data_IF_968747093272
#
_entry.id   IF_968747093272
#
_cell.length_a   1.000
_cell.length_b   1.000
_cell.length_c   1.000
_cell.angle_alpha   90.00
_cell.angle_beta   90.00
_cell.angle_gamma   90.00
#
_symmetry.space_group_name_H-M   'P 1'
#
loop_
_entity.id
_entity.type
_entity.pdbx_description
1 polymer ?
#
# COMPACT_ATOMS: atom_id res chain seq x y z
N UNK A 1 6.65 20.87 4.71
CA UNK A 1 7.93 20.94 4.44
C UNK A 1 7.42 19.03 4.33
N UNK A 2 8.31 18.81 3.98
CA UNK A 2 8.49 17.10 3.31
C UNK A 2 10.14 16.84 3.96
N UNK A 3 10.44 15.74 4.64
CA UNK A 3 11.58 15.55 5.05
C UNK A 3 12.37 14.52 4.45
N UNK A 4 13.09 14.36 3.84
CA UNK A 4 14.25 13.41 3.31
C UNK A 4 14.13 12.40 3.82
N UNK A 5 13.87 10.83 3.44
CA UNK A 5 14.71 9.59 4.04
C UNK A 5 15.56 9.19 3.54
N UNK A 6 17.17 9.35 4.78
CA UNK A 6 17.94 9.02 3.67
C UNK A 6 17.77 7.88 4.30
N UNK A 7 19.34 7.06 3.04
CA UNK A 7 19.54 5.75 3.03
C UNK A 7 18.19 4.58 2.62
N UNK A 8 17.95 5.42 1.70
CA UNK A 8 16.86 4.47 0.74
C UNK A 8 17.33 4.39 -0.58
N UNK A 9 16.74 3.41 -1.43
CA UNK A 9 16.80 2.89 -2.82
C UNK A 9 15.57 2.71 -3.38
N UNK A 10 15.11 2.85 -4.88
CA UNK A 10 14.46 1.77 -5.75
C UNK A 10 14.82 0.99 -5.31
N UNK A 11 13.83 -0.62 -5.38
CA UNK A 11 14.17 -2.01 -5.40
C UNK A 11 15.34 -2.16 -6.37
N UNK A 12 15.50 -2.28 -7.70
CA UNK A 12 16.10 -2.41 -8.86
C UNK A 12 17.98 -2.02 -8.26
N UNK A 13 17.80 -1.10 -7.66
CA UNK A 13 19.25 -0.29 -7.28
C UNK A 13 19.89 -0.72 -5.67
N UNK A 14 18.72 -1.60 -5.37
CA UNK A 14 19.22 -2.19 -3.74
C UNK A 14 20.17 -3.83 -4.06
N UNK A 15 20.72 -4.28 -3.14
CA UNK A 15 21.22 -5.62 -3.13
C UNK A 15 20.71 -6.45 -1.95
N UNK A 16 19.71 -6.96 -2.58
CA UNK A 16 19.15 -8.29 -1.65
C UNK A 16 20.50 -9.22 -0.86
N UNK A 17 20.72 -9.25 0.25
CA UNK A 17 21.46 -10.16 1.12
C UNK A 17 21.19 -11.77 0.60
N UNK A 18 22.46 -12.23 0.61
CA UNK A 18 22.92 -13.75 -0.01
C UNK A 18 21.90 -14.68 1.04
N UNK A 19 20.88 -15.62 0.18
CA UNK A 19 20.43 -16.76 0.52
C UNK A 19 21.06 -17.64 1.61
N UNK A 20 20.65 -18.39 2.97
CA UNK A 20 20.79 -18.92 3.74
C UNK A 20 21.81 -18.02 4.97
N UNK A 21 21.74 -16.95 5.01
CA UNK A 21 22.71 -16.19 6.05
C UNK A 21 21.59 -15.47 6.84
N UNK A 22 22.11 -15.23 7.85
CA UNK A 22 21.38 -15.04 8.96
C UNK A 22 20.70 -13.12 8.88
N UNK A 23 21.31 -12.48 7.81
CA UNK A 23 21.22 -11.29 6.80
C UNK A 23 19.83 -11.77 6.33
N UNK A 24 19.80 -12.37 5.40
CA UNK A 24 19.07 -12.54 4.50
C UNK A 24 17.41 -13.09 5.96
N UNK A 25 17.83 -14.12 6.46
CA UNK A 25 16.77 -13.95 7.35
C UNK A 25 15.87 -13.28 8.03
N UNK A 26 16.94 -12.10 9.13
CA UNK A 26 16.42 -10.54 9.37
C UNK A 26 15.53 -9.97 8.05
N UNK A 27 16.33 -9.87 6.70
CA UNK A 27 15.87 -8.97 5.78
C UNK A 27 14.31 -9.79 5.38
N UNK A 28 13.94 -11.36 5.22
CA UNK A 28 12.70 -11.48 4.68
C UNK A 28 11.75 -11.36 5.99
N UNK A 29 12.00 -11.26 7.60
CA UNK A 29 11.68 -11.29 8.15
C UNK A 29 10.71 -9.79 8.19
N UNK A 30 11.86 -8.86 8.08
CA UNK A 30 11.39 -7.40 8.00
C UNK A 30 10.86 -7.19 6.92
N UNK A 31 11.18 -7.55 5.68
CA UNK A 31 10.36 -7.62 4.54
C UNK A 31 8.98 -7.90 4.59
N UNK A 32 8.69 -9.14 5.03
CA UNK A 32 7.41 -9.86 5.36
C UNK A 32 6.39 -8.55 5.67
N UNK A 33 6.76 -7.97 7.34
CA UNK A 33 6.20 -7.34 7.84
C UNK A 33 6.17 -5.79 7.34
N UNK A 34 6.64 -5.19 6.51
CA UNK A 34 7.29 -3.96 6.05
C UNK A 34 5.72 -4.28 4.77
N UNK A 35 5.66 -4.90 4.33
CA UNK A 35 5.08 -5.81 2.95
C UNK A 35 3.84 -5.57 3.38
N UNK A 36 3.36 -6.17 4.27
CA UNK A 36 2.19 -6.80 4.60
C UNK A 36 1.57 -5.55 5.40
N UNK A 37 2.19 -4.36 6.39
CA UNK A 37 1.59 -3.41 6.81
C UNK A 37 0.87 -2.27 5.71
N UNK A 38 1.99 -1.81 4.65
CA UNK A 38 1.82 -1.23 3.57
C UNK A 38 1.34 -1.47 2.57
N UNK A 39 0.61 -2.92 2.43
CA UNK A 39 -0.08 -3.50 1.06
C UNK A 39 -1.44 -3.41 2.00
N UNK A 40 -1.44 -3.48 2.81
CA UNK A 40 -2.94 -3.24 3.72
C UNK A 40 -3.27 -2.14 3.90
N UNK A 41 -2.40 -0.86 3.72
CA UNK A 41 -2.67 0.56 3.61
C UNK A 41 -2.78 0.74 2.33
N UNK A 42 -1.83 0.25 1.44
CA UNK A 42 -2.65 1.00 0.04
C UNK A 42 -3.78 0.39 -0.29
N UNK A 43 -4.42 -0.60 -0.15
CA UNK A 43 -5.70 -1.59 -0.15
C UNK A 43 -6.56 -0.48 0.60
N UNK A 44 -6.55 -0.22 2.25
CA UNK A 44 -7.71 0.17 2.50
C UNK A 44 -7.57 2.05 2.36
N UNK A 45 -7.15 2.51 1.95
CA UNK A 45 -6.78 4.04 1.63
C UNK A 45 -6.48 4.21 0.29
N UNK A 46 -7.02 3.14 -0.57
CA UNK A 46 -6.91 3.26 -2.07
C UNK A 46 -5.76 4.11 -2.78
N UNK A 47 -4.84 3.64 -2.61
CA UNK A 47 -3.28 5.00 -2.90
C UNK A 47 -3.03 4.65 -4.60
N UNK A 48 -3.05 5.52 -5.01
CA UNK A 48 -3.42 5.10 -6.49
C UNK A 48 -1.27 5.00 -6.78
N UNK A 49 -1.21 5.04 -8.49
CA UNK A 49 0.45 5.31 -8.59
C UNK A 49 1.74 5.09 -7.73
N UNK A 50 1.19 3.73 -7.96
CA UNK A 50 2.14 3.00 -7.02
C UNK A 50 3.12 2.00 -8.34
N UNK A 51 3.86 2.71 -8.85
CA UNK A 51 5.38 2.65 -9.53
C UNK A 51 6.41 2.44 -9.18
N UNK A 52 7.53 1.80 -9.41
CA UNK A 52 8.77 1.35 -8.77
C UNK A 52 9.37 2.68 -8.07
N UNK A 53 9.46 3.62 -8.70
CA UNK A 53 10.22 5.02 -8.44
C UNK A 53 9.32 5.55 -6.82
N UNK A 54 8.22 5.04 -6.53
CA UNK A 54 7.25 5.74 -5.38
C UNK A 54 7.39 4.39 -4.22
N UNK A 55 8.48 3.68 -4.61
CA UNK A 55 8.56 2.36 -3.24
C UNK A 55 9.89 2.16 -2.98
N UNK A 56 10.52 2.67 -2.09
CA UNK A 56 11.62 2.94 -1.35
C UNK A 56 11.90 1.91 -0.74
N UNK A 57 13.26 1.20 -0.48
CA UNK A 57 13.43 0.41 0.52
C UNK A 57 14.92 0.76 1.10
N UNK A 58 14.84 1.11 2.40
CA UNK A 58 16.06 0.91 3.35
C UNK A 58 17.16 0.29 3.23
N UNK A 59 18.58 0.67 3.28
CA UNK A 59 19.70 0.42 3.19
C UNK A 59 20.73 0.55 4.62
N UNK A 60 21.20 -0.77 4.26
CA UNK A 60 22.29 -0.45 5.07
C UNK A 60 23.56 -0.01 4.49
N UNK A 61 23.66 1.41 5.18
CA UNK A 61 24.73 1.90 4.48
C UNK A 61 26.49 1.53 4.39
N UNK A 62 26.49 0.77 5.29
CA UNK A 62 27.61 -0.18 4.97
C UNK A 62 27.42 -1.18 4.31
N UNK A 63 26.84 -1.91 4.19
CA UNK A 63 26.68 -3.00 2.91
C UNK A 63 26.47 -3.06 1.44
N UNK A 64 25.32 -1.59 1.65
CA UNK A 64 24.27 -1.13 0.63
C UNK A 64 23.37 -2.42 0.13
N UNK A 65 23.08 -3.23 1.34
CA UNK A 65 22.02 -4.64 0.94
C UNK A 65 20.84 -4.02 1.69
N UNK A 66 19.66 -4.41 1.21
CA UNK A 66 18.47 -4.12 1.76
C UNK A 66 17.91 -4.55 2.92
N UNK A 67 17.41 -3.58 3.64
CA UNK A 67 17.06 -4.02 5.28
C UNK A 67 15.65 -5.04 5.36
N UNK A 68 14.90 -4.81 4.31
CA UNK A 68 13.42 -5.53 4.02
C UNK A 68 12.52 -4.37 4.17
N UNK A 69 13.21 -3.22 4.88
CA UNK A 69 12.10 -1.68 5.27
C UNK A 69 11.46 -1.14 3.96
N UNK A 70 10.22 -1.30 3.65
CA UNK A 70 9.81 -0.23 2.53
C UNK A 70 8.79 0.55 3.30
N UNK A 71 9.01 1.71 2.09
CA UNK A 71 8.71 2.64 2.41
C UNK A 71 7.88 3.67 1.26
N UNK A 72 6.72 3.78 1.39
CA UNK A 72 5.72 4.55 0.11
C UNK A 72 5.83 5.94 0.21
N UNK A 73 6.50 6.46 -1.14
CA UNK A 73 6.53 7.69 -1.04
C UNK A 73 5.52 8.72 -2.18
N UNK A 74 4.84 9.77 -2.07
CA UNK A 74 3.78 10.34 -2.58
C UNK A 74 2.67 9.86 -2.91
N UNK A 75 1.71 10.21 -1.90
CA UNK A 75 0.60 9.95 -1.36
C UNK A 75 -0.52 10.63 -2.55
N UNK A 76 0.09 11.47 -3.60
CA UNK A 76 -0.56 12.44 -3.79
C UNK A 76 -2.17 12.02 -4.87
N UNK A 77 -2.70 10.66 -4.66
CA UNK A 77 -4.07 9.91 -5.00
C UNK A 77 -4.12 8.91 -3.70
N UNK A 78 -5.34 9.62 -2.96
CA UNK A 78 -5.61 8.30 -2.15
C UNK A 78 -7.49 8.48 -2.14
N UNK A 79 -8.02 7.32 -1.78
CA UNK A 79 -8.94 7.23 -1.40
C UNK A 79 -9.59 7.15 -2.76
N UNK A 80 -8.95 6.56 -3.61
CA UNK A 80 -9.37 6.11 -5.30
C UNK A 80 -9.55 6.94 -6.19
N UNK A 81 -9.02 8.70 -5.76
CA UNK A 81 -9.28 9.66 -6.24
C UNK A 81 -7.91 9.47 -7.44
N UNK A 82 -7.90 9.18 -8.62
CA UNK A 82 -7.13 10.24 -9.66
C UNK A 82 -7.96 11.43 -10.59
N UNK A 83 -6.94 12.39 -10.80
CA UNK A 83 -7.49 13.22 -11.39
C UNK A 83 -7.93 12.47 -13.22
N UNK A 84 -9.21 12.94 -13.62
CA UNK A 84 -9.44 12.46 -14.94
C UNK A 84 -9.70 11.25 -15.40
N UNK A 85 -9.26 9.88 -14.29
CA UNK A 85 -9.30 8.58 -14.25
C UNK A 85 -10.87 8.13 -13.49
N UNK A 86 -11.59 7.24 -13.95
CA UNK A 86 -12.28 6.26 -13.08
C UNK A 86 -11.56 5.66 -12.01
N UNK A 87 -12.41 5.63 -10.42
CA UNK A 87 -12.43 4.86 -9.49
C UNK A 87 -11.59 3.93 -9.86
N UNK A 88 -10.45 2.99 -9.48
CA UNK A 88 -9.63 1.97 -9.77
C UNK A 88 -9.95 1.33 -8.46
N UNK A 89 -10.45 -0.21 -8.58
CA UNK A 89 -10.21 -0.78 -7.72
C UNK A 89 -9.07 -0.82 -6.89
N UNK A 90 -8.31 -0.94 -5.67
CA UNK A 90 -7.36 -0.81 -5.19
C UNK A 90 -6.97 -2.00 -5.17
N UNK A 91 -5.79 -2.62 -5.19
CA UNK A 91 -4.88 -4.00 -4.87
C UNK A 91 -4.23 -3.60 -3.67
N UNK A 92 -3.41 -4.60 -3.46
CA UNK A 92 -2.28 -4.68 -2.06
C UNK A 92 -0.83 -3.89 -2.21
N UNK A 93 -1.56 -3.35 -4.15
CA UNK A 93 -0.16 -2.87 -4.50
C UNK A 93 1.47 -3.76 -4.33
N UNK A 94 1.62 -5.10 -4.06
CA UNK A 94 2.68 -5.93 -3.89
C UNK A 94 3.42 -6.33 -5.75
N UNK A 95 4.70 -5.77 -5.67
CA UNK A 95 5.27 -6.16 -6.79
C UNK A 95 5.80 -7.37 -7.09
N UNK A 96 5.97 -7.55 -8.51
CA UNK A 96 6.35 -8.98 -9.26
C UNK A 96 7.55 -9.62 -7.97
N UNK A 97 8.59 -8.26 -8.23
CA UNK A 97 9.98 -8.60 -7.67
C UNK A 97 9.90 -9.51 -6.22
N UNK A 98 8.95 -8.42 -5.25
CA UNK A 98 8.55 -8.56 -3.87
C UNK A 98 7.63 -10.49 -3.75
N UNK A 99 6.71 -10.89 -4.94
CA UNK A 99 6.12 -11.64 -5.05
C UNK A 99 7.24 -13.12 -5.22
N UNK A 100 8.39 -13.06 -6.14
CA UNK A 100 9.29 -13.49 -5.88
C UNK A 100 9.80 -14.47 -5.31
N UNK A 101 10.49 -13.18 -3.81
CA UNK A 101 11.30 -13.35 -3.07
C UNK A 101 9.65 -14.07 -1.97
N UNK A 102 8.87 -14.18 -1.84
CA UNK A 102 7.41 -14.47 -0.74
C UNK A 102 7.16 -16.29 -1.64
N UNK A 103 8.05 -16.58 -2.88
CA UNK A 103 7.95 -17.92 -3.11
C UNK A 103 8.03 -19.21 -2.07
N UNK A 104 9.17 -18.72 -1.02
CA UNK A 104 8.93 -19.59 -0.08
C UNK A 104 7.66 -19.51 1.11
N UNK A 105 7.14 -20.78 1.05
CA UNK A 105 5.84 -21.24 1.55
C UNK A 105 5.65 -20.53 3.45
N UNK A 106 6.42 -19.90 3.77
CA UNK A 106 6.40 -19.21 5.59
C UNK A 106 6.21 -17.98 5.03
N UNK A 107 7.12 -17.10 4.25
CA UNK A 107 6.91 -15.56 4.10
C UNK A 107 5.43 -15.73 3.79
N UNK A 108 5.15 -16.31 3.07
CA UNK A 108 3.76 -16.12 2.07
C UNK A 108 2.18 -16.59 3.02
N UNK A 109 2.32 -17.31 4.27
CA UNK A 109 1.61 -17.58 5.36
C UNK A 109 1.34 -16.71 6.34
N UNK A 110 2.99 -16.13 6.56
CA UNK A 110 2.90 -15.07 7.65
C UNK A 110 2.41 -13.33 6.98
N UNK A 111 2.79 -12.84 5.81
CA UNK A 111 1.91 -12.04 5.15
C UNK A 111 0.08 -12.35 4.93
N UNK A 112 -0.44 -13.44 4.91
CA UNK A 112 -1.63 -13.57 5.03
C UNK A 112 -1.96 -13.54 6.59
N UNK A 113 -1.46 -14.17 7.64
CA UNK A 113 -1.68 -13.82 8.58
C UNK A 113 -1.97 -12.71 9.24
N UNK A 114 -0.58 -11.92 8.99
CA UNK A 114 -0.83 -10.44 9.17
C UNK A 114 -1.97 -9.42 8.80
N UNK A 115 -2.73 -9.92 7.17
CA UNK A 115 -3.64 -9.42 6.20
C UNK A 115 -4.69 -9.07 7.40
N UNK A 116 -4.88 -10.32 7.61
CA UNK A 116 -5.87 -11.44 8.50
C UNK A 116 -6.44 -10.22 9.66
N UNK A 117 -4.84 -10.33 10.63
CA UNK A 117 -4.73 -9.23 11.73
C UNK A 117 -5.34 -7.80 11.16
N UNK A 118 -4.12 -7.23 10.42
CA UNK A 118 -5.44 -6.06 10.12
C UNK A 118 -6.40 -5.61 9.49
N UNK A 119 -6.78 -6.51 8.90
CA UNK A 119 -8.41 -6.30 8.59
C UNK A 119 -9.28 -6.05 10.16
N UNK A 120 -8.95 -7.29 11.15
CA UNK A 120 -9.53 -7.21 11.60
C UNK A 120 -9.63 -6.54 13.05
N UNK A 121 -8.65 -5.92 13.30
CA UNK A 121 -8.02 -4.65 14.23
C UNK A 121 -8.40 -3.88 13.47
N UNK A 122 -8.51 -3.18 11.77
CA UNK A 122 -9.58 -1.72 11.71
C UNK A 122 -10.93 -2.13 11.56
N UNK A 123 -11.44 -3.19 11.13
CA UNK A 123 -12.99 -3.53 11.43
C UNK A 123 -13.46 -3.09 12.53
N UNK A 124 -12.57 -3.15 13.68
CA UNK A 124 -13.25 -3.00 15.13
C UNK A 124 -13.00 -1.72 15.67
N UNK A 125 -12.11 -1.01 14.75
CA UNK A 125 -11.80 0.66 14.70
C UNK A 125 -12.35 1.44 13.45
N UNK A 126 -13.63 0.81 13.03
CA UNK A 126 -14.16 1.71 11.71
C UNK A 126 -14.31 2.82 11.67
N UNK A 127 -15.56 3.17 13.09
CA UNK A 127 -15.77 4.31 13.11
C UNK A 127 -14.89 5.31 13.89
N UNK A 128 -13.90 5.01 14.10
CA UNK A 128 -12.77 5.67 14.65
C UNK A 128 -11.65 6.21 13.54
N UNK A 129 -11.81 5.29 11.99
CA UNK A 129 -11.52 5.07 11.13
C UNK A 129 -12.11 6.37 9.96
N UNK A 130 -13.66 6.22 10.31
CA UNK A 130 -14.42 7.36 9.51
C UNK A 130 -14.08 8.60 10.21
N UNK A 131 -14.20 8.85 11.05
CA UNK A 131 -14.15 10.07 11.83
C UNK A 131 -12.89 10.88 11.80
N UNK A 132 -11.84 10.41 11.22
CA UNK A 132 -10.38 10.45 11.33
C UNK A 132 -10.37 10.63 9.70
N UNK A 133 -11.14 9.90 8.51
CA UNK A 133 -10.82 10.25 7.34
C UNK A 133 -11.61 11.49 6.63
N UNK A 134 -12.91 11.55 7.92
CA UNK A 134 -14.20 12.49 7.59
C UNK A 134 -13.59 14.19 8.48
N UNK A 135 -13.03 14.29 9.30
CA UNK A 135 -12.55 15.18 9.22
C UNK A 135 -11.33 15.84 8.38
N UNK A 136 -10.26 15.17 8.32
CA UNK A 136 -8.89 15.24 7.33
C UNK A 136 -9.42 15.56 6.08
N UNK A 137 -10.50 14.91 5.70
CA UNK A 137 -11.08 15.08 4.24
C UNK A 137 -11.69 17.15 4.13
N UNK A 138 -12.61 16.83 4.91
CA UNK A 138 -12.69 18.27 5.64
C UNK A 138 -12.12 19.57 5.38
N UNK A 139 -10.70 19.41 6.67
CA UNK A 139 -9.64 20.06 6.55
C UNK A 139 -9.31 20.60 5.38
N UNK A 140 -8.93 19.24 4.53
CA UNK A 140 -7.97 19.67 3.03
C UNK A 140 -8.87 20.33 2.21
N UNK A 141 -10.48 19.67 2.14
CA UNK A 141 -11.14 20.76 1.36
C UNK A 141 -11.05 22.28 1.39
N UNK A 142 -11.17 22.76 2.95
CA UNK A 142 -11.20 23.91 3.39
C UNK A 142 -10.12 24.89 3.38
N UNK A 143 -8.86 23.73 2.92
CA UNK A 143 -7.60 24.36 2.78
C UNK A 143 -7.37 24.91 0.72
N UNK A 144 -7.70 23.74 0.37
CA UNK A 144 -7.95 23.64 -1.02
C UNK A 144 -8.92 25.08 -1.64
N UNK A 145 -10.03 25.09 -1.24
CA UNK A 145 -11.05 26.18 -1.14
C UNK A 145 -10.18 27.64 -0.70
N UNK A 146 -9.59 27.50 -0.02
CA UNK A 146 -8.98 28.83 0.46
C UNK A 146 -7.76 28.78 -0.25
N UNK A 147 -7.34 28.57 -0.48
CA UNK A 147 -5.98 28.28 -1.57
C UNK A 147 -6.59 28.55 -3.35
N UNK A 148 -7.36 27.59 -3.46
CA UNK A 148 -7.36 27.95 -5.09
C UNK A 148 -8.80 28.64 -5.52
N UNK A 149 -9.87 28.91 -4.74
CA UNK A 149 -11.20 28.70 -4.93
C UNK A 149 -12.13 28.04 -5.00
N UNK A 150 -13.19 28.54 -5.64
CA UNK A 150 -14.41 27.41 -6.04
C UNK A 150 -13.88 26.12 -7.08
N UNK A 151 -13.20 26.18 -7.99
CA UNK A 151 -12.86 25.46 -8.97
C UNK A 151 -11.77 24.50 -9.02
N UNK A 152 -10.69 24.29 -7.63
CA UNK A 152 -9.78 23.60 -8.28
C UNK A 152 -9.68 22.16 -7.32
N UNK A 153 -10.65 21.63 -6.98
CA UNK A 153 -10.47 20.64 -6.41
C UNK A 153 -11.61 19.29 -6.93
N UNK A 154 -11.36 18.07 -7.06
CA UNK A 154 -12.16 16.86 -7.11
C UNK A 154 -13.07 17.05 -5.86
N UNK A 155 -14.23 16.72 -5.85
CA UNK A 155 -15.25 16.75 -5.03
C UNK A 155 -14.29 15.42 -4.16
N UNK A 156 -14.48 16.31 -2.61
CA UNK A 156 -14.17 14.94 -1.41
C UNK A 156 -15.69 13.85 -1.27
N UNK A 157 -15.55 13.17 -0.65
CA UNK A 157 -16.36 12.18 -1.20
C UNK A 157 -17.18 12.54 0.03
N UNK A 158 -18.71 12.27 -0.39
CA UNK A 158 -19.75 12.47 1.20
C UNK A 158 -19.57 11.29 2.07
N UNK A 159 -20.17 11.76 3.21
CA UNK A 159 -20.30 10.49 4.77
C UNK A 159 -20.44 9.17 3.64
N UNK A 160 -21.72 8.74 2.86
CA UNK A 160 -21.55 7.83 2.45
C UNK A 160 -20.93 7.24 1.20
N UNK A 161 -20.26 7.76 0.55
CA UNK A 161 -19.21 7.62 -0.15
C UNK A 161 -17.73 7.10 0.74
N UNK A 162 -17.56 7.42 2.00
CA UNK A 162 -16.60 7.09 2.76
C UNK A 162 -16.59 5.66 3.41
N UNK A 163 -18.47 5.75 4.09
CA UNK A 163 -18.89 4.76 4.57
C UNK A 163 -18.78 3.01 3.48
N UNK A 164 -19.51 3.87 2.71
CA UNK A 164 -19.34 2.49 1.62
C UNK A 164 -17.89 2.36 1.09
N UNK A 165 -16.60 2.97 0.95
CA UNK A 165 -15.13 2.67 0.88
C UNK A 165 -15.20 1.68 1.83
N UNK A 166 -14.90 2.35 3.18
CA UNK A 166 -14.44 1.27 4.41
C UNK A 166 -15.42 0.01 4.59
N UNK A 167 -16.81 0.05 4.22
CA UNK A 167 -17.48 -1.28 4.17
C UNK A 167 -16.99 -2.13 3.06
N UNK A 168 -16.62 -1.48 2.02
CA UNK A 168 -16.19 -2.30 0.69
C UNK A 168 -14.57 -3.38 1.28
N UNK A 169 -13.71 -2.61 2.13
CA UNK A 169 -12.35 -2.71 2.18
C UNK A 169 -12.23 -3.39 3.09
N UNK A 170 -13.26 -3.33 4.63
CA UNK A 170 -13.34 -3.86 5.97
C UNK A 170 -14.11 -4.67 6.58
N UNK A 171 -14.78 -4.57 4.72
CA UNK A 171 -16.09 -6.23 4.93
C UNK A 171 -16.56 -6.62 6.64
N UNK A 172 -17.09 -5.30 7.29
CA UNK A 172 -17.82 -5.29 8.92
C UNK A 172 -19.06 -6.66 8.97
N UNK A 173 -19.93 -6.81 7.73
CA UNK A 173 -20.22 -7.98 7.10
C UNK A 173 -20.21 -9.53 7.54
N UNK A 174 -19.03 -9.94 6.79
CA UNK A 174 -18.26 -11.18 6.77
C UNK A 174 -18.33 -12.05 8.78
N UNK A 175 -18.00 -13.02 8.52
CA UNK A 175 -18.02 -13.53 9.83
C UNK A 175 -16.21 -13.59 10.34
N UNK A 176 -15.80 -13.46 11.40
CA UNK A 176 -14.57 -13.25 12.30
C UNK A 176 -13.41 -14.78 11.22
N UNK A 177 -14.14 -15.46 11.17
CA UNK A 177 -13.88 -17.36 10.81
C UNK A 177 -13.78 -16.96 9.44
N UNK A 178 -13.94 -16.00 8.68
CA UNK A 178 -13.96 -15.64 7.48
C UNK A 178 -12.89 -14.88 6.37
N UNK A 179 -12.36 -14.18 7.40
CA UNK A 179 -11.46 -13.09 7.02
C UNK A 179 -9.99 -13.52 6.20
N UNK A 180 -9.71 -14.98 6.56
CA UNK A 180 -8.46 -15.72 6.24
C UNK A 180 -8.92 -15.52 4.72
N UNK A 181 -10.08 -16.13 4.27
CA UNK A 181 -10.55 -16.21 2.85
C UNK A 181 -10.39 -14.86 2.42
N UNK A 182 -10.94 -13.81 2.84
CA UNK A 182 -11.23 -12.46 2.60
C UNK A 182 -9.21 -12.00 2.34
N UNK A 183 -8.34 -12.09 2.99
CA UNK A 183 -6.84 -12.15 2.94
C UNK A 183 -6.09 -12.64 1.53
N UNK A 184 -6.71 -13.95 1.24
CA UNK A 184 -6.40 -15.04 0.31
C UNK A 184 -7.03 -14.00 -0.79
N UNK A 185 -8.23 -13.74 -1.08
CA UNK A 185 -8.68 -13.07 -2.07
C UNK A 185 -7.98 -11.81 -2.41
N UNK A 186 -7.84 -10.87 -1.35
CA UNK A 186 -6.66 -9.90 -1.85
C UNK A 186 -5.69 -9.96 -2.34
N UNK A 187 -5.03 -10.98 -1.67
CA UNK A 187 -3.59 -11.69 -2.21
C UNK A 187 -3.60 -12.18 -3.97
N UNK A 188 -4.68 -12.78 -3.88
CA UNK A 188 -5.44 -13.28 -4.96
C UNK A 188 -5.58 -12.44 -6.18
N UNK A 189 -6.16 -11.09 -6.04
CA UNK A 189 -6.81 -10.23 -6.78
C UNK A 189 -5.42 -9.18 -7.17
N UNK A 190 -4.02 -9.17 -6.39
CA UNK A 190 -2.84 -8.78 -7.21
C UNK A 190 -2.24 -9.46 -7.58
N UNK A 191 -1.97 -10.61 -7.43
CA UNK A 191 -1.33 -11.73 -8.42
C UNK A 191 -2.02 -11.10 -9.67
N UNK A 192 -3.70 -11.47 -9.97
CA UNK A 192 -4.05 -11.09 -10.97
C UNK A 192 -4.05 -9.66 -12.06
N UNK A 193 -3.40 -8.37 -10.91
CA UNK A 193 -2.59 -7.21 -11.83
C UNK A 193 -1.50 -6.75 -12.32
N UNK A 194 -0.60 -8.38 -11.53
CA UNK A 194 0.57 -7.81 -11.28
C UNK A 194 1.60 -8.03 -13.01
N UNK A 195 0.97 -8.53 -13.70
CA UNK A 195 1.22 -8.67 -15.15
C UNK A 195 0.95 -6.78 -15.80
N UNK A 196 -0.03 -6.50 -15.47
CA UNK A 196 -0.58 -4.70 -15.69
C UNK A 196 0.50 -3.92 -15.05
N UNK A 197 0.42 -4.23 -14.15
CA UNK A 197 1.58 -3.49 -13.39
C UNK A 197 2.79 -3.25 -13.44
N UNK A 198 3.45 -4.54 -14.07
CA UNK A 198 4.89 -4.63 -14.48
C UNK A 198 4.83 -4.13 -15.93
N UNK A 199 3.84 -4.07 -16.79
CA UNK A 199 3.12 -3.22 -18.10
C UNK A 199 3.70 -1.50 -18.06
N UNK A 200 2.96 -1.00 -16.83
CA UNK A 200 2.75 0.06 -16.43
C UNK A 200 4.22 0.66 -15.84
N UNK A 201 4.87 -0.46 -14.83
CA UNK A 201 6.28 0.52 -14.50
C UNK A 201 7.31 0.22 -15.71
N UNK A 202 7.45 -0.86 -16.35
CA UNK A 202 8.32 -0.59 -17.93
C UNK A 202 7.88 0.79 -18.75
N UNK A 203 6.52 1.07 -19.04
CA UNK A 203 6.41 2.50 -19.45
C UNK A 203 6.74 4.07 -18.83
N UNK A 204 6.66 4.34 -17.51
CA UNK A 204 7.13 4.72 -16.79
C UNK A 204 8.68 5.09 -17.11
N UNK A 205 9.27 3.85 -16.66
CA UNK A 205 10.97 3.89 -17.21
C UNK A 205 11.19 4.47 -18.02
N UNK A 206 10.36 4.04 -19.38
CA UNK A 206 10.85 4.45 -20.84
C UNK A 206 10.83 6.10 -21.21
N UNK A 207 9.50 6.24 -20.45
CA UNK A 207 9.19 7.44 -20.41
C UNK A 207 10.12 9.00 -19.80
N UNK A 208 10.65 8.66 -19.13
CA UNK A 208 12.01 9.27 -18.14
C UNK A 208 13.02 9.14 -18.52
#
# INVERSE_FOLDING_TARGET
MMEFVDNTCTFDNGIVPQKDTKEYEMFMQTLTKSVAANAFFIYLFGIADRHNDNILFKINPATHHLTGQILHIDFGFILGQRVGMKFEDPTLGIKRNIVDLFKDNQAYKQLLSMLTQFIFIFRKQIDTLFVILNTAQEVISQEIKAKFGQGGGNQAPNDVMLTQWLAERLSPEIADSDLDLKAQQLVQQNREKLFGDWLNDLFHHLAN
#
